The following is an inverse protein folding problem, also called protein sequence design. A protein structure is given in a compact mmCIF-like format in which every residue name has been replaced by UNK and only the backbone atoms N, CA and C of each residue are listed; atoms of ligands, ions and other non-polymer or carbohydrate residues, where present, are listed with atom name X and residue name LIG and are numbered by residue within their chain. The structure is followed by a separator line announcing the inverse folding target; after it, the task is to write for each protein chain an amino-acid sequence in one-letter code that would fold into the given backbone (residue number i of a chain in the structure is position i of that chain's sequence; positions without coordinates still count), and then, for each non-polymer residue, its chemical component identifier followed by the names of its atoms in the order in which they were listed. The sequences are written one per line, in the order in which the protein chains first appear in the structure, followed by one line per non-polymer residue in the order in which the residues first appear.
data_IF_667351918659
#
_entry.id   IF_667351918659
#
_cell.length_a   1.000
_cell.length_b   1.000
_cell.length_c   1.000
_cell.angle_alpha   90.00
_cell.angle_beta   90.00
_cell.angle_gamma   90.00
#
_symmetry.space_group_name_H-M   'P 1'
#
loop_
_entity.id
_entity.type
_entity.pdbx_description
1 polymer ?
#
# COMPACT_ATOMS: atom_id res chain seq x y z
N UNK A 1 2.88 15.86 0.72
CA UNK A 1 2.76 13.75 0.82
C UNK A 1 1.71 13.57 0.47
N UNK A 2 1.97 12.47 0.45
CA UNK A 2 0.75 11.38 -0.47
C UNK A 2 0.39 10.24 -0.03
N UNK A 3 -1.06 10.01 0.02
CA UNK A 3 -1.80 9.23 1.00
C UNK A 3 -2.67 8.24 -0.08
N UNK A 4 -2.45 7.04 0.20
CA UNK A 4 -3.62 6.44 -0.27
C UNK A 4 -3.61 4.43 0.12
N UNK A 5 -5.06 3.63 0.57
CA UNK A 5 -4.80 2.35 0.65
C UNK A 5 -5.41 1.61 -0.45
N UNK A 6 -5.25 0.59 -0.44
CA UNK A 6 -5.46 -0.55 -0.99
C UNK A 6 -5.62 -1.68 -0.43
N UNK A 7 -6.60 -2.34 -0.85
CA UNK A 7 -7.56 -3.77 -0.89
C UNK A 7 -7.42 -4.21 -1.79
N UNK A 8 -8.11 -5.98 -1.94
CA UNK A 8 -8.43 -6.84 -3.24
C UNK A 8 -9.57 -6.61 -3.45
N UNK A 9 -10.41 -5.50 -2.88
CA UNK A 9 -12.18 -5.31 -3.60
C UNK A 9 -11.84 -3.57 -3.72
N UNK A 10 -10.84 -2.83 -3.75
CA UNK A 10 -10.69 -1.46 -4.18
C UNK A 10 -9.53 -1.02 -3.51
N UNK A 11 -9.87 0.84 -3.28
CA UNK A 11 -8.70 1.47 -3.22
C UNK A 11 -9.33 2.59 -2.75
N UNK A 12 -8.67 3.27 -1.55
CA UNK A 12 -8.98 4.59 -1.28
C UNK A 12 -8.95 5.94 -2.27
N UNK A 13 -9.42 7.09 -1.69
CA UNK A 13 -9.18 8.25 -2.53
C UNK A 13 -7.74 8.67 -2.07
N UNK A 14 -7.09 9.52 -3.11
CA UNK A 14 -5.40 9.86 -3.07
C UNK A 14 -5.83 10.94 -2.74
N UNK A 15 -4.94 11.05 -1.46
CA UNK A 15 -5.39 12.36 -0.37
C UNK A 15 -3.77 13.33 -0.75
N UNK A 16 -3.69 14.49 -1.08
CA UNK A 16 -2.66 14.82 -0.71
C UNK A 16 -2.05 15.99 0.31
N UNK A 17 -1.33 15.52 1.30
CA UNK A 17 -1.33 16.51 2.09
C UNK A 17 0.11 17.83 2.11
N UNK A 18 -0.38 18.37 2.58
CA UNK A 18 0.18 19.86 2.30
C UNK A 18 1.30 19.67 3.46
N UNK A 19 2.52 19.96 2.84
CA UNK A 19 3.79 20.32 4.00
C UNK A 19 3.93 20.49 5.36
N UNK A 20 2.88 21.66 5.78
CA UNK A 20 2.37 22.12 7.18
C UNK A 20 1.37 21.34 7.86
N UNK A 21 0.83 20.12 7.37
CA UNK A 21 -0.46 20.15 7.99
C UNK A 21 0.78 18.44 8.97
N UNK A 22 0.35 18.64 10.13
CA UNK A 22 0.79 17.66 10.94
C UNK A 22 -0.01 16.06 10.94
N UNK A 23 0.26 15.55 10.30
CA UNK A 23 -1.00 14.02 10.32
C UNK A 23 0.03 13.26 11.70
N UNK A 24 -1.04 13.23 11.99
CA UNK A 24 -1.13 12.53 13.90
C UNK A 24 -1.76 10.87 13.61
N UNK A 25 -0.94 9.99 13.90
CA UNK A 25 -1.08 8.64 13.91
C UNK A 25 -2.24 8.29 14.24
N UNK A 26 -3.19 8.50 15.10
CA UNK A 26 -4.33 8.13 15.35
C UNK A 26 -5.47 8.47 14.20
N UNK A 27 -5.39 10.30 13.75
CA UNK A 27 -6.33 10.21 12.54
C UNK A 27 -6.46 9.06 11.43
N UNK A 28 -5.14 8.65 11.08
CA UNK A 28 -5.07 7.53 10.02
C UNK A 28 -5.72 6.46 9.72
N UNK A 29 -5.75 5.64 11.01
CA UNK A 29 -6.40 4.50 10.97
C UNK A 29 -8.19 4.87 11.11
N UNK A 30 -8.77 6.10 11.80
CA UNK A 30 -10.07 6.33 11.82
C UNK A 30 -10.62 6.56 10.44
N UNK A 31 -9.76 6.86 9.44
CA UNK A 31 -10.51 7.82 8.09
C UNK A 31 -10.37 6.49 7.22
N UNK A 32 -9.47 5.77 6.92
CA UNK A 32 -8.90 5.00 6.35
C UNK A 32 -9.43 3.16 5.89
N UNK A 33 -9.61 2.90 7.30
CA UNK A 33 -10.12 1.82 7.86
C UNK A 33 -11.65 1.28 7.67
N UNK A 34 -12.71 0.92 6.72
CA UNK A 34 -13.77 0.96 7.05
C UNK A 34 -14.08 0.24 8.60
N UNK A 35 -15.20 1.29 9.02
CA UNK A 35 -15.71 1.08 10.38
C UNK A 35 -16.02 -0.25 10.97
N UNK A 36 -16.36 -0.94 10.07
CA UNK A 36 -16.72 -2.44 9.77
C UNK A 36 -15.58 -3.35 10.02
N UNK A 37 -14.57 -3.18 9.17
CA UNK A 37 -13.25 -3.87 9.55
C UNK A 37 -12.15 -4.25 10.59
N UNK A 38 -12.06 -3.13 11.69
CA UNK A 38 -12.07 -2.69 12.88
C UNK A 38 -12.36 -3.50 13.87
N UNK A 39 -12.29 -4.69 13.61
CA UNK A 39 -12.12 -5.54 15.37
C UNK A 39 -10.42 -5.91 16.00
N UNK A 40 -10.59 -4.92 16.86
CA UNK A 40 -9.38 -4.87 17.34
C UNK A 40 -8.46 -5.65 17.78
N UNK A 41 -8.96 -6.90 17.60
CA UNK A 41 -8.09 -8.40 17.78
C UNK A 41 -7.11 -8.64 16.79
N UNK A 42 -5.52 -8.77 16.69
CA UNK A 42 -5.32 -9.50 16.00
C UNK A 42 -5.35 -10.98 16.09
N UNK A 43 -5.72 -11.84 17.28
CA UNK A 43 -6.64 -12.61 17.29
C UNK A 43 -7.88 -13.28 16.05
N UNK A 44 -8.47 -12.27 16.10
CA UNK A 44 -9.51 -12.10 14.73
C UNK A 44 -8.97 -12.54 13.39
N UNK A 45 -7.75 -11.31 13.07
CA UNK A 45 -6.63 -12.07 11.77
C UNK A 45 -6.32 -12.73 11.57
N UNK A 46 -5.07 -13.08 12.66
CA UNK A 46 -4.41 -14.30 12.82
C UNK A 46 -5.29 -15.69 12.59
N UNK A 47 -6.73 -15.62 13.03
CA UNK A 47 -7.44 -17.17 12.83
C UNK A 47 -7.62 -17.61 11.39
N UNK A 48 -7.48 -16.40 10.67
CA UNK A 48 -8.33 -16.51 9.30
C UNK A 48 -6.96 -16.03 8.25
N UNK A 49 -5.58 -15.79 8.33
CA UNK A 49 -5.02 -16.07 7.99
C UNK A 49 -3.90 -16.83 8.81
N UNK A 50 -3.37 -17.49 8.72
CA UNK A 50 -2.02 -18.51 9.26
C UNK A 50 -0.86 -17.83 9.23
N UNK A 51 -0.89 -16.99 8.22
CA UNK A 51 0.49 -15.94 7.74
C UNK A 51 0.31 -14.46 8.09
N UNK A 52 -1.00 -14.11 8.99
CA UNK A 52 -1.08 -12.17 9.64
C UNK A 52 0.87 -12.23 10.30
N UNK A 53 1.31 -11.42 10.43
CA UNK A 53 1.94 -11.10 10.67
C UNK A 53 1.59 -9.98 12.06
N UNK A 54 1.88 -10.20 13.39
CA UNK A 54 1.42 -9.37 14.46
C UNK A 54 1.73 -7.99 14.10
N UNK A 55 1.40 -6.84 14.84
CA UNK A 55 2.07 -5.74 14.68
C UNK A 55 3.19 -5.37 15.47
N UNK A 56 3.68 -5.89 16.55
CA UNK A 56 4.92 -6.59 17.36
C UNK A 56 5.83 -7.59 16.15
N UNK A 57 5.53 -8.34 15.31
CA UNK A 57 6.46 -9.08 14.79
C UNK A 57 7.05 -8.36 13.07
N UNK A 58 5.62 -7.09 13.16
CA UNK A 58 6.63 -6.59 11.63
C UNK A 58 7.74 -6.08 11.46
N UNK A 59 8.86 -6.46 10.72
CA UNK A 59 10.05 -5.58 10.89
C UNK A 59 10.13 -4.45 10.24
N UNK A 60 10.43 -3.86 11.16
CA UNK A 60 10.85 -2.33 11.31
C UNK A 60 11.55 -2.14 9.80
N UNK A 61 10.83 -1.76 8.62
CA UNK A 61 11.57 -1.36 7.26
C UNK A 61 11.83 -2.23 5.70
N UNK A 62 10.93 -3.26 5.96
CA UNK A 62 10.34 -3.80 4.80
C UNK A 62 9.56 -3.30 3.86
N UNK A 63 10.48 -2.53 2.79
CA UNK A 63 9.07 -2.03 1.62
C UNK A 63 8.74 -3.29 0.61
N UNK A 64 9.23 -4.03 0.91
CA UNK A 64 8.96 -5.48 0.11
C UNK A 64 8.04 -6.28 0.34
N UNK A 65 7.14 -5.92 1.56
CA UNK A 65 6.04 -6.19 2.15
C UNK A 65 4.70 -5.25 2.15
N UNK A 66 5.25 -4.01 1.77
CA UNK A 66 4.22 -2.96 1.79
C UNK A 66 3.81 -3.46 0.08
N UNK A 67 2.26 -3.68 -0.09
CA UNK A 67 1.43 -3.45 -1.52
C UNK A 67 1.66 -2.16 -1.63
N UNK A 68 1.53 -0.70 -1.57
CA UNK A 68 1.93 0.13 -1.99
C UNK A 68 3.26 0.48 -2.32
N UNK A 69 4.11 -0.29 -1.89
CA UNK A 69 5.72 0.44 -1.81
C UNK A 69 6.39 -0.79 -3.11
N UNK A 70 6.00 -2.18 -3.07
CA UNK A 70 6.11 -3.16 -4.18
C UNK A 70 5.73 -2.72 -5.20
N UNK A 71 4.65 -2.52 -5.39
CA UNK A 71 3.63 -2.11 -6.87
C UNK A 71 3.01 -1.29 -7.16
N UNK A 72 2.34 -0.04 -6.48
CA UNK A 72 1.45 0.63 -6.92
C UNK A 72 2.25 2.05 -6.85
N UNK A 73 2.84 2.22 -5.93
CA UNK A 73 3.84 3.64 -6.12
C UNK A 73 5.05 3.57 -7.37
N UNK A 74 5.47 2.07 -7.60
CA UNK A 74 6.45 1.88 -9.04
C UNK A 74 5.34 1.97 -9.90
N UNK A 75 4.03 1.66 -9.99
CA UNK A 75 3.34 1.58 -11.22
C UNK A 75 2.69 2.91 -11.79
N UNK A 76 2.52 3.95 -10.71
CA UNK A 76 2.19 5.24 -11.00
C UNK A 76 2.97 5.89 -11.01
N UNK A 77 4.57 6.17 -10.77
CA UNK A 77 5.52 6.87 -10.78
C UNK A 77 6.14 6.12 -12.52
N UNK A 78 5.72 4.93 -12.74
CA UNK A 78 6.35 4.65 -14.06
C UNK A 78 5.49 5.44 -15.25
N UNK A 79 4.00 5.53 -14.92
CA UNK A 79 3.06 6.00 -15.54
C UNK A 79 2.97 7.39 -15.72
N UNK A 80 3.80 8.37 -14.72
CA UNK A 80 3.63 9.91 -15.07
C UNK A 80 4.68 10.09 -14.84
N UNK A 81 6.10 9.41 -14.65
CA UNK A 81 7.41 9.49 -15.37
C UNK A 81 7.75 10.07 -16.90
N UNK A 82 6.85 9.29 -17.49
CA UNK A 82 6.97 9.02 -19.17
C UNK A 82 6.20 10.33 -19.88
N UNK A 83 5.90 11.46 -18.91
CA UNK A 83 5.19 12.45 -18.99
C UNK A 83 6.05 13.78 -18.61
N UNK A 84 6.41 15.08 -19.72
CA UNK A 84 6.55 16.17 -18.19
C UNK A 84 5.31 17.01 -18.15
N UNK A 85 5.48 17.57 -17.08
CA UNK A 85 3.84 18.56 -16.47
C UNK A 85 4.70 20.10 -15.90
N UNK A 86 3.64 20.41 -16.76
CA UNK A 86 4.33 22.18 -16.65
C UNK A 86 4.07 22.72 -15.14
N UNK A 87 3.38 21.90 -14.01
CA UNK A 87 3.53 22.51 -13.12
C UNK A 87 2.93 21.25 -11.90
N UNK A 88 3.17 21.31 -10.70
CA UNK A 88 2.55 20.88 -9.76
C UNK A 88 0.70 19.88 -9.74
N UNK A 89 0.42 20.75 -9.89
CA UNK A 89 -1.05 20.71 -10.35
C UNK A 89 -1.77 19.87 -11.60
N UNK A 90 -0.89 19.99 -12.45
CA UNK A 90 -0.46 18.96 -14.07
C UNK A 90 -0.48 17.60 -13.08
N UNK A 91 0.28 17.45 -12.58
CA UNK A 91 1.12 16.52 -11.84
C UNK A 91 0.10 15.84 -11.28
N UNK A 92 -0.41 16.33 -10.10
CA UNK A 92 -1.54 15.78 -9.09
C UNK A 92 -2.91 15.54 -9.85
N UNK A 93 -3.40 15.91 -10.45
CA UNK A 93 -4.16 15.38 -11.77
C UNK A 93 -4.02 14.35 -12.67
N UNK A 94 -2.85 14.07 -13.29
CA UNK A 94 -2.34 13.10 -14.06
C UNK A 94 -2.30 11.99 -12.97
N UNK A 95 -1.39 12.05 -11.80
CA UNK A 95 -1.67 10.94 -10.95
C UNK A 95 -3.18 10.67 -10.20
N UNK A 96 -4.03 11.07 -9.64
CA UNK A 96 -5.33 11.17 -9.53
C UNK A 96 -6.07 9.94 -10.76
N UNK A 97 -6.16 10.73 -11.73
CA UNK A 97 -6.44 9.94 -13.01
C UNK A 97 -6.05 8.38 -13.21
N UNK A 98 -4.21 8.46 -13.13
CA UNK A 98 -3.64 6.93 -13.38
C UNK A 98 -3.97 6.40 -12.30
N UNK A 99 -4.67 6.95 -10.88
CA UNK A 99 -5.00 6.26 -10.04
C UNK A 99 -6.28 5.61 -10.34
N UNK A 100 -7.11 6.35 -10.29
CA UNK A 100 -8.53 5.86 -10.87
C UNK A 100 -8.55 5.06 -12.15
N UNK A 101 -7.37 4.88 -13.01
CA UNK A 101 -7.83 3.70 -14.20
C UNK A 101 -7.06 2.36 -13.48
N UNK A 102 -6.74 2.51 -12.24
CA UNK A 102 -6.19 1.18 -11.82
C UNK A 102 -7.68 0.31 -11.21
N UNK A 103 -8.03 -0.81 -12.18
CA UNK A 103 -8.87 -1.35 -11.73
C UNK A 103 -8.53 -2.50 -10.73
N UNK A 104 -9.80 -3.25 -10.18
CA UNK A 104 -9.79 -4.22 -9.04
C UNK A 104 -8.95 -5.31 -9.24
N UNK A 105 -8.89 -6.00 -10.29
CA UNK A 105 -7.95 -7.03 -11.15
C UNK A 105 -6.53 -6.75 -10.60
N UNK A 106 -6.09 -5.94 -11.00
CA UNK A 106 -4.48 -5.33 -10.59
C UNK A 106 -4.31 -5.35 -9.24
N UNK A 107 -5.29 -5.14 -8.43
CA UNK A 107 -5.30 -4.57 -6.92
C UNK A 107 -5.25 -6.49 -6.31
N UNK A 108 -6.42 -6.74 -6.77
CA UNK A 108 -6.48 -8.37 -6.19
C UNK A 108 -5.18 -9.28 -6.62
N UNK A 109 -4.18 -8.87 -7.57
CA UNK A 109 -3.02 -9.71 -8.30
C UNK A 109 -1.90 -8.83 -7.27
N UNK A 110 -2.14 -7.57 -6.94
CA UNK A 110 -1.00 -7.11 -6.08
C UNK A 110 -1.03 -8.12 -4.41
N UNK A 111 -2.08 -8.16 -3.98
CA UNK A 111 -2.41 -8.58 -2.70
C UNK A 111 -2.31 -9.84 -2.63
N UNK A 112 -2.65 -10.62 -3.82
CA UNK A 112 -2.41 -12.63 -4.04
C UNK A 112 -0.83 -12.49 -4.04
N UNK A 113 -0.18 -11.63 -4.58
CA UNK A 113 1.48 -11.66 -4.25
C UNK A 113 2.13 -11.50 -2.79
N UNK A 114 1.25 -11.20 -1.45
CA UNK A 114 1.92 -10.86 -1.07
C UNK A 114 2.07 -12.25 -0.01
N UNK A 115 1.71 -13.40 0.22
CA UNK A 115 1.92 -14.48 0.60
C UNK A 115 3.21 -15.12 0.00
N UNK A 116 3.26 -14.84 -0.69
CA UNK A 116 4.63 -15.30 -1.70
C UNK A 116 5.83 -14.35 -0.85
N UNK A 117 5.90 -12.81 -1.37
CA UNK A 117 6.14 -11.62 -1.43
C UNK A 117 6.75 -12.53 0.69
N UNK A 118 5.99 -12.74 1.54
CA UNK A 118 6.07 -12.72 2.96
C UNK A 118 7.24 -13.91 3.29
N UNK A 119 6.92 -15.46 2.52
CA UNK A 119 7.65 -16.45 2.30
C UNK A 119 9.20 -16.32 2.25
N UNK A 120 9.14 -15.17 0.93
CA UNK A 120 10.69 -14.97 0.96
C UNK A 120 11.28 -14.26 1.64
N UNK A 121 11.07 -13.12 2.13
CA UNK A 121 11.37 -12.58 3.42
C UNK A 121 11.88 -13.34 4.76
N UNK A 122 10.60 -14.05 5.18
CA UNK A 122 11.32 -15.42 5.86
C UNK A 122 12.40 -16.21 5.54
N UNK A 123 12.06 -16.67 4.16
CA UNK A 123 13.26 -17.42 3.77
C UNK A 123 14.44 -16.65 3.66
N UNK A 124 15.07 -15.34 3.70
CA UNK A 124 15.65 -14.24 3.40
C UNK A 124 16.24 -13.63 5.11
N UNK A 125 15.41 -14.92 6.10
CA UNK A 125 15.59 -14.41 7.13
C UNK A 125 15.45 -12.51 7.89
N UNK A 126 14.62 -12.28 6.84
CA UNK A 126 14.57 -10.47 6.97
C UNK A 126 14.93 -9.80 6.37
N UNK A 127 16.11 -10.56 5.24
CA UNK A 127 16.93 -9.65 4.56
C UNK A 127 16.19 -9.30 2.69
N UNK A 128 16.37 -8.75 2.00
CA UNK A 128 16.52 -8.25 0.84
C UNK A 128 16.44 -9.45 0.33
N UNK A 129 15.34 -9.10 -0.73
CA UNK A 129 15.21 -10.75 -2.09
C UNK A 129 15.01 -10.42 -3.16
N UNK A 130 15.83 -10.43 -3.91
CA UNK A 130 15.74 -10.08 -5.82
C UNK A 130 15.00 -11.02 -6.81
N UNK A 131 13.50 -11.73 -6.58
CA UNK A 131 12.99 -12.42 -7.15
C UNK A 131 12.18 -11.85 -7.74
N UNK A 132 11.64 -11.40 -9.02
CA UNK A 132 10.96 -10.81 -10.03
C UNK A 132 10.97 -11.77 -11.45
N UNK A 133 10.56 -12.85 -11.33
CA UNK A 133 9.97 -13.70 -12.83
C UNK A 133 8.85 -14.19 -12.60
#
# INVERSE_FOLDING_TARGET
MVFAGITADGKTPLIFVDPEVKVNQVYYWDKTAPRSSCQRDSRVVSRQFSEFISAADWPASLPDLNPMDYAVWIYLTEKVSSKNYPNIKALKTALIKKWDEIDDDYLRAVIDAYPKRLKAVINAKGGRFENYS
#
